data_IF_863236751448
#
_entry.id   IF_863236751448
#
_cell.length_a   1.000
_cell.length_b   1.000
_cell.length_c   1.000
_cell.angle_alpha   90.00
_cell.angle_beta   90.00
_cell.angle_gamma   90.00
#
_symmetry.space_group_name_H-M   'P 1'
#
loop_
_entity.id
_entity.type
_entity.pdbx_description
1 polymer ?
#
# COMPACT_ATOMS: atom_id res chain seq x y z
N UNK A 1 -59.37 -50.36 -25.43
CA UNK A 1 -58.24 -49.59 -24.33
C UNK A 1 -57.32 -50.66 -24.52
N UNK A 2 -56.69 -50.66 -24.96
CA UNK A 2 -54.48 -51.11 -25.51
C UNK A 2 -53.80 -50.23 -26.02
N UNK A 3 -52.56 -49.89 -24.76
CA UNK A 3 -51.65 -48.34 -24.92
C UNK A 3 -50.75 -49.20 -26.31
N UNK A 4 -49.90 -48.28 -27.13
CA UNK A 4 -48.97 -48.32 -27.65
C UNK A 4 -47.70 -48.54 -26.81
N UNK A 5 -46.92 -49.22 -27.00
CA UNK A 5 -45.41 -49.36 -26.52
C UNK A 5 -44.48 -48.45 -27.44
N UNK A 6 -43.92 -47.78 -26.43
CA UNK A 6 -42.98 -46.87 -27.67
C UNK A 6 -41.18 -47.36 -26.93
N UNK A 7 -40.84 -48.03 -28.50
CA UNK A 7 -39.77 -48.77 -28.24
C UNK A 7 -38.43 -47.18 -29.08
N UNK A 8 -37.99 -46.65 -27.46
CA UNK A 8 -36.65 -45.66 -27.73
C UNK A 8 -35.33 -46.72 -28.32
N UNK A 9 -34.95 -45.82 -29.26
CA UNK A 9 -33.60 -46.75 -29.64
C UNK A 9 -32.62 -45.05 -28.93
N UNK A 10 -31.73 -45.28 -28.21
CA UNK A 10 -30.45 -44.40 -27.76
C UNK A 10 -29.96 -44.91 -29.30
N UNK A 11 -29.86 -43.55 -29.85
CA UNK A 11 -28.17 -43.66 -30.63
C UNK A 11 -26.99 -42.90 -29.51
N UNK A 12 -25.70 -44.12 -29.28
CA UNK A 12 -24.56 -43.29 -28.75
C UNK A 12 -23.82 -42.59 -30.07
N UNK A 13 -23.47 -41.47 -29.89
CA UNK A 13 -22.89 -41.01 -30.84
C UNK A 13 -21.22 -41.07 -29.93
N UNK A 14 -20.47 -41.46 -31.06
CA UNK A 14 -18.77 -41.46 -30.80
C UNK A 14 -18.49 -40.57 -31.27
N UNK A 15 -17.77 -39.77 -30.36
CA UNK A 15 -17.10 -38.23 -30.41
C UNK A 15 -15.40 -38.80 -30.66
N UNK A 16 -15.16 -39.40 -32.25
CA UNK A 16 -14.16 -39.31 -32.52
C UNK A 16 -13.37 -37.32 -32.11
N UNK A 17 -12.73 -37.84 -31.08
CA UNK A 17 -11.82 -36.21 -30.81
C UNK A 17 -10.71 -36.19 -31.92
N UNK A 18 -10.79 -35.61 -33.08
CA UNK A 18 -9.32 -35.62 -33.80
C UNK A 18 -8.46 -34.65 -32.88
N UNK A 19 -6.95 -35.49 -32.52
CA UNK A 19 -5.79 -35.00 -32.35
C UNK A 19 -5.22 -33.70 -33.15
N UNK A 20 -5.50 -32.68 -32.66
CA UNK A 20 -5.56 -31.45 -33.82
C UNK A 20 -3.62 -31.62 -33.79
N UNK A 21 -2.86 -31.88 -34.95
CA UNK A 21 -1.23 -31.32 -35.09
C UNK A 21 -0.75 -30.97 -33.88
N UNK A 22 0.15 -30.89 -33.35
CA UNK A 22 1.02 -30.36 -32.81
C UNK A 22 1.77 -28.98 -33.40
N UNK A 23 2.11 -27.80 -33.01
CA UNK A 23 2.08 -26.55 -33.27
C UNK A 23 3.61 -26.78 -33.73
N UNK A 24 4.16 -25.70 -34.61
CA UNK A 24 5.32 -26.00 -35.34
C UNK A 24 6.63 -25.76 -34.18
N UNK A 25 7.47 -26.29 -34.31
CA UNK A 25 9.05 -25.81 -33.33
C UNK A 25 9.11 -24.40 -33.75
N UNK A 26 9.84 -23.44 -33.11
CA UNK A 26 10.80 -22.69 -33.57
C UNK A 26 11.63 -22.68 -35.00
N UNK A 27 12.48 -23.97 -34.21
CA UNK A 27 13.13 -23.81 -35.75
C UNK A 27 12.56 -24.48 -37.21
N UNK A 28 10.83 -24.87 -36.87
CA UNK A 28 10.06 -24.64 -38.25
C UNK A 28 9.54 -23.85 -38.67
N UNK A 29 9.54 -22.43 -37.86
CA UNK A 29 9.06 -21.78 -37.74
C UNK A 29 9.93 -20.66 -38.69
N UNK A 30 11.47 -20.72 -38.05
CA UNK A 30 12.03 -19.88 -38.62
C UNK A 30 13.15 -20.02 -39.46
N UNK A 31 13.36 -21.28 -39.29
CA UNK A 31 14.21 -22.18 -40.18
C UNK A 31 15.86 -21.35 -40.86
N UNK A 32 16.52 -21.01 -41.49
CA UNK A 32 17.35 -20.64 -41.77
C UNK A 32 18.05 -19.23 -40.96
N UNK A 33 16.96 -18.58 -40.18
CA UNK A 33 17.57 -17.53 -39.49
C UNK A 33 17.58 -18.33 -37.78
N UNK A 34 16.96 -19.73 -37.39
CA UNK A 34 16.80 -20.32 -36.43
C UNK A 34 18.51 -20.63 -36.40
N UNK A 35 18.80 -21.83 -37.33
CA UNK A 35 19.82 -21.91 -37.69
C UNK A 35 21.80 -21.37 -37.66
N UNK A 36 20.95 -20.07 -38.02
CA UNK A 36 21.83 -19.08 -38.18
C UNK A 36 22.25 -18.20 -36.50
N UNK A 37 21.45 -18.12 -35.85
CA UNK A 37 20.99 -17.36 -34.71
C UNK A 37 21.80 -18.65 -33.64
N UNK A 38 21.57 -19.82 -33.48
CA UNK A 38 22.01 -21.13 -32.87
C UNK A 38 23.94 -21.45 -33.62
N UNK A 39 24.11 -21.09 -34.37
CA UNK A 39 25.09 -21.32 -35.40
C UNK A 39 26.26 -20.62 -34.60
N UNK A 40 25.67 -19.33 -34.72
CA UNK A 40 27.15 -18.25 -34.30
C UNK A 40 26.93 -17.76 -33.04
N UNK A 41 26.09 -18.71 -31.78
CA UNK A 41 26.12 -18.54 -30.91
C UNK A 41 25.58 -16.89 -30.66
N UNK A 42 24.87 -16.40 -31.07
CA UNK A 42 24.00 -14.99 -30.88
C UNK A 42 23.59 -14.82 -29.35
N UNK A 43 23.65 -15.58 -28.61
CA UNK A 43 23.41 -15.40 -26.77
C UNK A 43 24.12 -16.37 -26.57
N UNK A 44 24.42 -16.53 -25.12
CA UNK A 44 25.69 -17.54 -24.06
C UNK A 44 24.59 -18.85 -23.96
N UNK A 45 23.70 -18.89 -23.76
CA UNK A 45 22.99 -19.98 -23.98
C UNK A 45 21.67 -20.38 -24.99
N UNK A 46 21.63 -21.63 -25.85
CA UNK A 46 21.28 -21.85 -26.91
C UNK A 46 19.54 -21.71 -26.60
N UNK A 47 19.32 -21.93 -25.36
CA UNK A 47 17.43 -21.88 -24.67
C UNK A 47 16.85 -20.55 -25.13
N UNK A 48 17.95 -19.66 -25.63
CA UNK A 48 17.23 -18.07 -25.06
C UNK A 48 16.90 -17.82 -26.41
N UNK A 49 16.71 -18.04 -27.33
CA UNK A 49 16.32 -17.46 -28.20
C UNK A 49 15.31 -18.56 -28.84
N UNK A 50 15.17 -20.12 -28.37
CA UNK A 50 13.84 -21.25 -28.53
C UNK A 50 12.65 -21.04 -27.50
N UNK A 51 13.07 -19.54 -26.25
CA UNK A 51 12.24 -18.91 -25.27
C UNK A 51 11.40 -17.35 -26.21
N UNK A 52 12.13 -17.11 -26.98
CA UNK A 52 12.10 -15.88 -27.93
C UNK A 52 10.86 -15.29 -28.40
N UNK A 53 10.27 -14.77 -28.06
CA UNK A 53 8.65 -14.05 -28.32
C UNK A 53 8.94 -13.12 -29.85
N UNK A 54 8.73 -13.61 -30.66
CA UNK A 54 8.19 -12.95 -32.09
C UNK A 54 7.41 -11.54 -31.55
N UNK A 55 8.28 -10.50 -32.04
CA UNK A 55 6.67 -9.26 -31.99
C UNK A 55 5.66 -8.73 -33.55
N UNK A 56 6.36 -9.94 -34.03
CA UNK A 56 5.00 -9.84 -35.51
C UNK A 56 5.04 -11.10 -36.29
N UNK A 57 4.63 -11.10 -37.23
CA UNK A 57 4.21 -12.06 -38.06
C UNK A 57 5.47 -12.92 -38.09
N UNK A 58 5.67 -14.28 -37.97
CA UNK A 58 6.87 -14.87 -38.08
C UNK A 58 7.60 -15.11 -39.57
N UNK A 59 6.53 -15.31 -40.79
CA UNK A 59 6.73 -15.36 -42.30
C UNK A 59 7.13 -13.87 -42.59
N UNK A 60 7.02 -12.77 -42.12
CA UNK A 60 7.90 -11.95 -42.26
C UNK A 60 9.05 -11.33 -41.71
N UNK A 61 9.05 -11.72 -40.40
CA UNK A 61 10.88 -12.10 -39.91
C UNK A 61 11.49 -12.43 -40.86
N UNK A 62 11.19 -14.15 -41.35
CA UNK A 62 12.02 -14.65 -41.89
C UNK A 62 12.08 -13.99 -43.48
N UNK A 63 11.55 -13.25 -44.13
CA UNK A 63 11.59 -12.45 -45.47
C UNK A 63 12.45 -11.45 -45.04
N UNK A 64 12.23 -10.76 -43.59
CA UNK A 64 13.69 -9.74 -43.51
C UNK A 64 14.72 -10.33 -43.13
N UNK A 65 15.13 -11.29 -42.35
CA UNK A 65 16.15 -12.13 -42.72
C UNK A 65 16.74 -12.28 -44.09
N UNK A 66 16.19 -12.76 -44.42
CA UNK A 66 16.34 -13.01 -46.38
C UNK A 66 17.09 -12.06 -47.16
N UNK A 67 16.15 -10.80 -46.84
CA UNK A 67 16.81 -9.99 -47.76
C UNK A 67 17.66 -9.13 -46.64
N UNK A 68 17.76 -9.01 -45.39
CA UNK A 68 19.20 -8.21 -44.68
C UNK A 68 20.37 -9.11 -45.23
N UNK A 69 20.12 -10.44 -44.58
CA UNK A 69 21.13 -11.53 -45.04
C UNK A 69 22.80 -11.07 -42.77
N UNK A 70 21.68 -10.50 -42.43
CA UNK A 70 23.06 -10.30 -41.28
C UNK A 70 23.48 -11.17 -41.02
N UNK A 71 24.87 -11.08 -40.33
CA UNK A 71 25.75 -11.88 -39.17
C UNK A 71 26.07 -10.96 -38.34
N UNK A 72 27.06 -12.13 -37.73
CA UNK A 72 27.60 -11.33 -36.43
C UNK A 72 26.48 -10.66 -35.19
N UNK A 73 27.12 -9.38 -35.08
CA UNK A 73 26.88 -8.16 -34.12
C UNK A 73 25.22 -7.73 -34.83
N UNK A 74 25.27 -7.81 -36.31
CA UNK A 74 24.27 -7.39 -36.81
C UNK A 74 23.34 -8.34 -36.98
N UNK A 75 23.07 -9.63 -36.62
CA UNK A 75 22.19 -10.96 -36.39
C UNK A 75 22.11 -10.78 -35.10
N UNK A 76 22.98 -10.12 -34.05
CA UNK A 76 22.36 -10.01 -32.62
C UNK A 76 20.83 -9.12 -33.21
N UNK A 77 21.50 -7.43 -33.29
CA UNK A 77 20.38 -6.94 -33.46
C UNK A 77 19.26 -6.78 -34.40
N UNK A 78 19.25 -7.55 -35.41
CA UNK A 78 17.93 -8.33 -36.10
C UNK A 78 17.19 -8.69 -35.31
N UNK A 79 17.75 -9.87 -34.46
CA UNK A 79 17.07 -10.52 -33.45
C UNK A 79 16.56 -9.92 -32.25
N UNK A 80 16.88 -8.81 -31.61
CA UNK A 80 16.86 -8.17 -30.63
C UNK A 80 15.48 -7.20 -31.72
N UNK A 81 15.39 -6.93 -32.77
CA UNK A 81 14.41 -6.20 -33.21
C UNK A 81 13.27 -6.80 -33.47
N UNK A 82 13.36 -7.80 -34.09
CA UNK A 82 12.26 -8.31 -34.45
C UNK A 82 11.64 -9.52 -33.23
N UNK A 83 12.49 -9.87 -32.12
CA UNK A 83 11.54 -10.86 -31.11
C UNK A 83 12.25 -10.14 -29.56
N UNK A 84 11.42 -10.32 -28.96
CA UNK A 84 11.42 -10.15 -27.13
C UNK A 84 12.19 -10.95 -26.81
N UNK A 85 13.31 -11.05 -26.42
CA UNK A 85 14.38 -12.48 -25.83
C UNK A 85 14.39 -12.27 -24.33
N UNK A 86 14.28 -13.50 -23.73
CA UNK A 86 14.74 -13.46 -22.27
C UNK A 86 15.81 -12.64 -21.42
N UNK A 87 15.68 -12.16 -20.86
CA UNK A 87 17.22 -11.88 -20.12
C UNK A 87 18.00 -10.67 -21.23
N UNK A 88 17.79 -10.49 -22.30
CA UNK A 88 17.90 -8.62 -23.05
C UNK A 88 16.97 -8.44 -22.56
N UNK A 89 17.48 -6.83 -22.19
CA UNK A 89 15.86 -6.13 -22.01
C UNK A 89 15.75 -5.42 -23.66
N UNK A 90 14.50 -5.69 -23.61
CA UNK A 90 14.41 -4.62 -24.76
C UNK A 90 14.36 -3.59 -24.26
N UNK A 91 15.13 -2.75 -25.02
CA UNK A 91 15.36 -1.47 -25.01
C UNK A 91 14.03 -0.45 -25.22
N UNK A 92 13.35 -0.09 -24.16
CA UNK A 92 12.25 0.45 -23.14
C UNK A 92 12.85 1.70 -23.86
N UNK A 93 12.17 2.84 -24.45
CA UNK A 93 12.39 3.98 -24.87
C UNK A 93 12.80 4.69 -23.73
N UNK A 94 14.11 5.04 -23.07
CA UNK A 94 13.99 6.32 -21.77
C UNK A 94 13.01 6.51 -21.55
N UNK A 95 12.49 6.27 -20.34
CA UNK A 95 11.58 6.76 -20.15
C UNK A 95 11.86 7.99 -19.19
N UNK A 96 11.44 9.44 -18.69
CA UNK A 96 11.74 9.78 -18.07
C UNK A 96 11.62 9.58 -17.17
N UNK A 97 11.95 9.74 -15.55
CA UNK A 97 11.51 9.64 -14.40
C UNK A 97 10.24 10.06 -13.86
N UNK A 98 9.41 11.13 -14.85
CA UNK A 98 8.42 11.74 -14.19
C UNK A 98 7.25 10.24 -15.25
N UNK A 99 7.79 9.48 -16.24
CA UNK A 99 7.03 8.85 -17.39
C UNK A 99 7.20 7.92 -16.62
N UNK A 100 7.65 7.40 -15.88
CA UNK A 100 7.92 6.02 -15.74
C UNK A 100 7.03 5.62 -13.91
N UNK A 101 7.24 7.05 -13.11
CA UNK A 101 6.12 7.01 -12.35
C UNK A 101 4.45 7.11 -12.66
N UNK A 102 4.21 7.81 -13.65
CA UNK A 102 3.30 7.87 -14.05
C UNK A 102 2.25 6.77 -14.68
N UNK A 103 3.26 5.98 -15.51
CA UNK A 103 3.36 4.82 -15.70
C UNK A 103 2.75 3.23 -14.81
N UNK A 104 3.07 3.90 -13.60
CA UNK A 104 3.36 2.80 -12.37
C UNK A 104 1.81 3.38 -12.00
N UNK A 105 1.15 4.49 -11.62
CA UNK A 105 -0.36 4.86 -11.56
C UNK A 105 -0.99 3.38 -11.60
N UNK A 106 -1.50 2.69 -12.86
CA UNK A 106 -2.37 1.88 -13.15
C UNK A 106 -2.11 0.84 -12.41
N UNK A 107 -0.86 0.27 -12.29
CA UNK A 107 0.07 -1.28 -11.86
C UNK A 107 -0.69 -1.27 -10.28
N UNK A 108 0.10 -0.24 -9.32
CA UNK A 108 -0.32 0.31 -7.91
C UNK A 108 -1.83 0.20 -7.50
N UNK A 109 -2.76 0.59 -8.66
CA UNK A 109 -4.29 0.83 -8.29
C UNK A 109 -4.24 -0.28 -8.25
N UNK A 110 -5.26 -0.61 -7.15
CA UNK A 110 -6.22 -1.61 -6.63
C UNK A 110 -7.84 -1.47 -6.83
N UNK A 111 -8.76 -2.24 -7.63
CA UNK A 111 -10.10 -1.87 -7.69
C UNK A 111 -10.54 -2.23 -5.78
N UNK A 112 -11.83 -1.45 -6.00
CA UNK A 112 -12.16 -1.93 -4.69
C UNK A 112 -12.16 -3.31 -4.05
N UNK A 113 -12.54 -3.12 -2.65
CA UNK A 113 -12.04 -4.64 -1.96
C UNK A 113 -13.19 -5.28 -1.48
N UNK A 114 -13.87 -6.18 -1.93
CA UNK A 114 -14.83 -7.35 -0.56
C UNK A 114 -14.42 -8.27 -0.66
N UNK A 115 -13.10 -8.60 0.37
CA UNK A 115 -12.55 -9.64 1.12
C UNK A 115 -13.73 -11.09 1.68
N UNK A 116 -13.11 -12.65 0.61
CA UNK A 116 -13.94 -13.64 0.84
C UNK A 116 -13.77 -13.10 2.50
N UNK A 117 -14.86 -14.74 3.61
CA UNK A 117 -14.87 -15.35 4.27
C UNK A 117 -13.15 -15.32 4.92
N UNK A 118 -12.99 -15.45 5.94
CA UNK A 118 -11.47 -16.15 6.61
C UNK A 118 -10.46 -14.92 5.83
N UNK A 119 -10.73 -14.45 5.30
CA UNK A 119 -9.28 -13.31 4.71
C UNK A 119 -9.14 -12.10 5.85
N UNK A 120 -7.54 -11.73 6.03
CA UNK A 120 -7.29 -10.90 6.96
C UNK A 120 -7.87 -9.37 6.43
N UNK A 121 -7.37 -9.15 4.59
CA UNK A 121 -7.81 -7.84 4.47
C UNK A 121 -9.72 -7.25 4.49
N UNK A 122 -9.50 -6.14 5.07
CA UNK A 122 -10.55 -4.88 5.28
C UNK A 122 -11.14 -4.55 4.07
N UNK A 123 -13.03 -4.81 4.15
CA UNK A 123 -13.30 -4.11 2.22
C UNK A 123 -13.32 -2.39 2.17
N UNK A 124 -13.15 -2.08 1.35
CA UNK A 124 -12.74 -0.89 0.58
C UNK A 124 -14.11 -0.57 -0.31
N UNK A 125 -14.69 0.31 -0.19
CA UNK A 125 -15.64 0.53 -1.38
C UNK A 125 -15.25 1.00 -2.94
N UNK A 126 -14.00 1.73 -2.82
CA UNK A 126 -13.61 2.40 -3.89
C UNK A 126 -12.03 1.91 -4.31
N UNK A 127 -12.00 2.65 -5.56
CA UNK A 127 -10.22 1.99 -6.19
C UNK A 127 -9.36 3.31 -5.08
N UNK A 128 -8.13 2.58 -5.20
CA UNK A 128 -7.15 2.85 -4.39
C UNK A 128 -5.53 2.36 -4.80
N UNK A 129 -4.51 3.03 -4.20
CA UNK A 129 -3.36 2.66 -4.80
C UNK A 129 -2.15 2.40 -3.28
N UNK A 130 -1.80 1.44 -3.88
CA UNK A 130 -0.82 0.51 -2.73
C UNK A 130 0.53 0.52 -3.12
N UNK A 131 1.62 0.20 -1.78
CA UNK A 131 2.81 0.89 -2.07
C UNK A 131 3.44 0.15 -3.24
N UNK A 132 3.20 -1.01 -2.92
CA UNK A 132 3.74 -1.52 -4.35
C UNK A 132 4.86 -3.05 -3.78
N UNK A 133 4.81 -4.09 -4.86
CA UNK A 133 5.99 -5.20 -4.12
C UNK A 133 5.09 -6.15 -2.67
N UNK A 134 5.59 -6.39 -1.76
CA UNK A 134 4.52 -6.78 -1.01
C UNK A 134 4.01 -6.62 -0.11
N UNK A 135 3.94 -5.06 0.01
CA UNK A 135 2.76 -4.67 0.44
C UNK A 135 1.85 -4.31 -0.44
N UNK A 136 0.49 -5.16 -0.07
CA UNK A 136 -0.95 -5.46 -1.40
C UNK A 136 -1.67 -4.81 -0.60
N UNK A 137 -1.66 -3.86 0.63
CA UNK A 137 -2.78 -2.98 0.94
C UNK A 137 -2.50 -1.88 1.37
N UNK A 138 -3.59 -0.87 1.50
CA UNK A 138 -3.02 0.49 1.51
C UNK A 138 -2.90 1.12 3.13
N UNK A 139 -1.87 1.75 2.92
CA UNK A 139 -1.24 1.78 4.38
C UNK A 139 -1.64 3.58 4.58
N UNK A 140 -2.16 4.13 5.66
CA UNK A 140 -2.61 5.42 6.43
C UNK A 140 -1.75 6.28 5.74
N UNK A 141 -0.51 6.49 6.26
CA UNK A 141 0.24 7.82 6.48
C UNK A 141 0.98 7.79 4.74
N UNK A 142 1.43 6.85 3.99
CA UNK A 142 2.24 6.73 3.00
C UNK A 142 1.21 7.13 1.64
N UNK A 143 0.01 7.07 1.98
CA UNK A 143 -1.33 7.34 1.03
C UNK A 143 -1.49 9.08 0.60
N UNK A 144 -0.61 9.79 1.76
CA UNK A 144 -0.81 11.24 1.81
C UNK A 144 0.33 11.53 0.47
N UNK A 145 1.13 11.13 0.93
CA UNK A 145 2.49 11.39 -0.44
C UNK A 145 2.10 10.50 -1.57
N UNK A 146 1.44 9.69 -1.55
CA UNK A 146 1.09 8.90 -2.95
C UNK A 146 0.31 10.05 -3.31
N UNK A 147 -0.82 10.64 -2.61
CA UNK A 147 -2.01 11.67 -3.08
C UNK A 147 -1.17 12.71 -3.55
N UNK A 148 -0.21 13.27 -2.67
CA UNK A 148 0.50 14.02 -3.54
C UNK A 148 0.67 14.16 -4.89
N UNK A 149 1.49 13.00 -5.16
CA UNK A 149 2.14 12.54 -6.53
C UNK A 149 0.76 12.24 -7.56
N UNK A 150 -0.40 11.49 -7.47
CA UNK A 150 -1.59 11.73 -8.21
C UNK A 150 -2.43 13.29 -8.42
N UNK A 151 -1.88 13.86 -7.49
CA UNK A 151 -2.60 15.51 -7.82
C UNK A 151 -1.64 16.08 -8.68
N UNK A 152 -0.56 15.73 -8.67
CA UNK A 152 0.92 15.97 -9.21
C UNK A 152 0.38 15.78 -11.14
N UNK A 153 -0.39 14.43 -11.16
CA UNK A 153 -0.36 14.12 -12.56
C UNK A 153 -2.14 13.82 -12.57
N UNK A 154 -2.78 14.94 -12.25
CA UNK A 154 -4.33 15.21 -12.55
C UNK A 154 -5.14 13.83 -12.18
N UNK A 155 -4.79 12.87 -11.36
CA UNK A 155 -5.93 12.01 -10.83
C UNK A 155 -6.21 12.44 -9.43
N UNK A 156 -7.04 13.38 -9.71
CA UNK A 156 -8.61 13.66 -9.41
C UNK A 156 -9.29 12.59 -8.00
N UNK A 157 -10.21 11.55 -9.51
CA UNK A 157 -11.02 10.79 -9.52
C UNK A 157 -10.37 9.70 -8.50
N UNK A 158 -8.78 9.40 -8.35
CA UNK A 158 -8.52 8.12 -7.20
C UNK A 158 -8.04 9.05 -5.82
N UNK A 159 -7.94 10.45 -6.10
CA UNK A 159 -7.35 11.11 -4.45
C UNK A 159 -9.24 11.19 -3.77
N UNK A 160 -9.66 11.21 -4.67
CA UNK A 160 -11.31 11.52 -3.76
C UNK A 160 -11.43 10.05 -3.56
N UNK A 161 -11.31 8.73 -4.65
CA UNK A 161 -11.95 6.72 -4.12
C UNK A 161 -10.83 7.03 -2.83
N UNK A 162 -9.99 7.31 -2.86
CA UNK A 162 -9.11 6.84 -1.85
C UNK A 162 -9.59 7.54 0.07
N UNK A 163 -10.15 9.36 -0.51
CA UNK A 163 -10.50 9.58 0.41
C UNK A 163 -11.71 9.12 1.07
N UNK A 164 -12.81 8.12 0.25
CA UNK A 164 -13.83 7.88 0.31
C UNK A 164 -13.97 6.16 1.24
N UNK A 165 -12.51 6.06 1.10
CA UNK A 165 -11.86 3.95 1.80
C UNK A 165 -11.23 4.51 3.26
N UNK A 166 -11.37 5.82 3.20
CA UNK A 166 -10.66 6.28 4.88
C UNK A 166 -11.76 6.57 5.44
N UNK A 167 -12.66 7.54 5.10
CA UNK A 167 -13.80 7.44 5.80
C UNK A 167 -14.79 6.44 5.94
N UNK A 168 -14.41 5.14 4.78
CA UNK A 168 -15.59 4.30 5.23
C UNK A 168 -14.95 3.40 6.60
N UNK A 169 -13.20 3.30 6.71
CA UNK A 169 -12.60 2.73 7.79
C UNK A 169 -13.24 3.10 9.01
N UNK A 170 -12.86 5.07 8.77
CA UNK A 170 -13.20 5.76 10.33
C UNK A 170 -14.75 5.41 10.79
N UNK A 171 -15.72 5.33 9.67
CA UNK A 171 -17.06 5.06 10.07
C UNK A 171 -17.55 3.06 10.66
N UNK A 172 -16.63 2.54 10.43
CA UNK A 172 -16.76 1.00 10.63
C UNK A 172 -15.92 1.03 11.95
N UNK A 173 -14.78 1.77 11.95
CA UNK A 173 -13.82 1.20 12.99
C UNK A 173 -13.33 2.34 14.23
N UNK A 174 -13.98 3.28 13.64
CA UNK A 174 -13.71 4.77 14.41
C UNK A 174 -12.11 5.54 14.63
N UNK A 175 -11.22 4.76 13.46
CA UNK A 175 -10.00 5.22 13.22
C UNK A 175 -9.68 4.86 11.73
N UNK A 176 -8.38 4.91 11.52
CA UNK A 176 -7.62 4.50 10.35
C UNK A 176 -6.68 4.07 10.47
N UNK A 177 -6.50 2.55 10.50
CA UNK A 177 -5.88 1.51 11.11
C UNK A 177 -4.70 1.66 10.00
N UNK A 178 -3.37 1.36 10.93
CA UNK A 178 -2.12 1.34 10.27
C UNK A 178 -2.10 0.72 8.25
N UNK A 179 -2.38 -0.24 8.28
CA UNK A 179 -2.95 -0.70 6.62
C UNK A 179 -4.41 -1.75 6.69
N UNK A 180 -4.91 -2.21 5.99
CA UNK A 180 -6.30 -2.76 5.73
C UNK A 180 -6.55 -3.87 5.93
N UNK A 181 -5.83 -3.98 7.08
CA UNK A 181 -5.83 -5.57 7.76
C UNK A 181 -6.17 -6.11 9.04
N UNK A 182 -7.06 -7.09 9.11
CA UNK A 182 -7.78 -7.52 10.39
C UNK A 182 -6.52 -7.34 11.73
N UNK A 183 -5.42 -7.62 11.64
CA UNK A 183 -4.45 -7.72 12.21
C UNK A 183 -3.57 -6.25 12.66
N UNK A 184 -4.23 -5.06 12.27
CA UNK A 184 -3.91 -3.46 11.88
C UNK A 184 -5.05 -3.16 13.00
N UNK A 185 -6.57 -3.79 13.62
CA UNK A 185 -7.30 -2.70 14.01
C UNK A 185 -7.36 -2.62 15.83
N UNK A 186 -5.92 -2.89 15.99
CA UNK A 186 -5.18 -2.32 17.07
C UNK A 186 -4.73 -1.27 16.90
N UNK A 187 -4.10 -0.71 15.90
CA UNK A 187 -3.70 1.06 15.94
C UNK A 187 -3.84 1.22 14.54
N UNK A 188 -3.67 2.74 15.02
CA UNK A 188 -3.30 3.34 13.61
C UNK A 188 -1.98 3.72 12.98
N UNK A 189 -1.92 4.83 12.11
CA UNK A 189 -0.52 5.38 11.79
C UNK A 189 -0.44 6.75 12.10
N UNK A 190 0.45 7.73 11.37
CA UNK A 190 0.80 9.13 11.61
C UNK A 190 -0.91 9.64 11.08
N UNK A 191 -1.53 10.78 11.80
CA UNK A 191 -3.11 11.01 11.08
C UNK A 191 -2.53 12.57 10.43
N UNK A 192 -2.73 11.82 8.92
CA UNK A 192 -2.53 12.59 7.77
C UNK A 192 -4.66 13.10 7.24
N UNK A 193 -4.98 12.65 8.00
CA UNK A 193 -6.46 12.47 7.17
C UNK A 193 -6.64 14.07 6.70
N UNK A 194 -6.79 14.80 7.65
CA UNK A 194 -6.67 16.43 8.19
C UNK A 194 -6.00 17.13 6.21
N UNK A 195 -4.45 16.49 5.98
CA UNK A 195 -4.00 16.90 5.14
C UNK A 195 -4.44 16.37 3.79
N UNK A 196 -4.36 15.21 3.58
CA UNK A 196 -5.38 14.33 2.52
C UNK A 196 -6.66 15.00 1.91
N UNK A 197 -7.39 15.55 3.38
CA UNK A 197 -8.90 16.14 2.66
C UNK A 197 -8.77 17.69 2.10
N UNK A 198 -7.22 18.23 2.39
CA UNK A 198 -7.06 19.22 1.87
C UNK A 198 -6.76 19.40 0.19
N UNK A 199 -6.67 17.69 -0.30
CA UNK A 199 -6.43 17.32 -1.93
C UNK A 199 -7.75 17.06 -2.68
N UNK A 200 -8.81 17.21 -1.42
CA UNK A 200 -10.43 16.67 -2.00
C UNK A 200 -10.49 16.99 -3.31
N UNK A 201 -11.67 17.18 -4.08
CA UNK A 201 -12.38 17.93 -4.95
C UNK A 201 -13.42 18.75 -4.36
N UNK A 202 -14.08 18.50 -3.18
CA UNK A 202 -14.87 19.13 -2.73
C UNK A 202 -14.64 19.28 -0.97
N UNK A 203 -13.61 20.03 -0.48
CA UNK A 203 -12.87 19.86 0.78
C UNK A 203 -14.30 20.53 1.59
N UNK A 204 -15.12 20.80 1.65
CA UNK A 204 -16.26 21.55 2.06
C UNK A 204 -17.59 20.10 2.70
N UNK A 205 -17.00 19.28 2.24
CA UNK A 205 -18.47 18.27 2.46
C UNK A 205 -18.18 17.91 3.93
N UNK A 206 -19.44 17.95 4.27
CA UNK A 206 -19.96 17.53 5.30
C UNK A 206 -19.40 15.91 6.44
N UNK A 207 -19.00 15.41 5.46
CA UNK A 207 -18.28 13.56 5.75
C UNK A 207 -16.94 14.35 6.03
N UNK A 208 -16.00 14.63 5.64
CA UNK A 208 -14.95 15.02 5.59
C UNK A 208 -15.12 15.78 7.44
N UNK A 209 -15.43 16.71 7.56
CA UNK A 209 -15.41 17.28 8.70
C UNK A 209 -15.87 15.79 9.95
N UNK A 210 -16.76 15.33 9.43
CA UNK A 210 -17.00 14.41 10.69
C UNK A 210 -16.16 13.22 10.47
N UNK A 211 -15.68 13.04 9.73
CA UNK A 211 -14.29 11.80 9.95
C UNK A 211 -13.21 12.16 10.57
N UNK A 212 -13.09 13.90 10.35
CA UNK A 212 -12.11 14.43 11.20
C UNK A 212 -11.87 14.12 12.79
N UNK A 213 -13.06 15.08 12.90
CA UNK A 213 -13.76 14.99 14.48
C UNK A 213 -13.73 13.83 14.69
N UNK A 214 -13.91 12.33 14.09
CA UNK A 214 -14.05 10.75 14.79
C UNK A 214 -12.54 10.24 15.02
N UNK A 215 -11.74 10.77 13.84
CA UNK A 215 -10.33 10.42 14.14
C UNK A 215 -9.79 11.30 15.43
N UNK A 216 -10.38 12.36 15.76
CA UNK A 216 -9.40 13.12 16.64
C UNK A 216 -9.72 12.51 18.04
N UNK A 217 -11.35 11.97 18.40
CA UNK A 217 -11.92 11.65 19.19
C UNK A 217 -11.50 9.94 19.23
N UNK A 218 -10.60 9.49 18.45
CA UNK A 218 -10.15 7.86 18.73
C UNK A 218 -8.18 8.57 19.31
N UNK A 219 -7.92 9.54 18.52
CA UNK A 219 -6.55 10.08 19.60
C UNK A 219 -6.60 10.55 20.82
N UNK A 220 -7.74 11.15 21.24
CA UNK A 220 -8.31 11.31 22.45
C UNK A 220 -8.78 10.92 23.59
N UNK A 221 -9.32 9.34 23.32
CA UNK A 221 -9.65 8.63 24.00
C UNK A 221 -8.89 8.59 25.56
N UNK A 222 -10.26 8.47 25.82
CA UNK A 222 -8.74 8.63 27.51
C UNK A 222 -8.57 9.45 28.32
N UNK A 223 -8.76 10.99 27.06
CA UNK A 223 -8.17 12.17 27.76
C UNK A 223 -8.85 12.45 29.49
N UNK A 224 -9.97 11.96 30.33
CA UNK A 224 -10.24 12.38 31.09
C UNK A 224 -9.02 11.47 32.18
N UNK A 225 -8.78 10.76 32.15
CA UNK A 225 -7.38 10.09 32.93
C UNK A 225 -6.82 11.25 33.41
N UNK A 226 -6.63 11.53 35.08
CA UNK A 226 -6.24 12.59 35.90
C UNK A 226 -4.91 12.42 36.16
N UNK A 227 -4.19 11.62 36.18
CA UNK A 227 -2.56 11.58 35.96
C UNK A 227 -2.48 10.70 34.83
N UNK A 228 -0.69 10.94 34.05
CA UNK A 228 0.32 10.00 33.33
C UNK A 228 -0.51 9.84 32.43
N UNK A 229 -0.45 8.29 32.08
CA UNK A 229 -0.55 8.65 30.35
C UNK A 229 -2.12 7.41 30.07
N UNK A 230 -2.94 7.05 29.33
CA UNK A 230 -3.71 6.93 29.15
C UNK A 230 -3.96 6.42 27.75
N UNK A 231 -3.62 5.28 26.65
CA UNK A 231 -3.97 4.75 25.47
C UNK A 231 -3.13 5.61 24.93
N UNK A 232 -3.78 6.48 23.94
CA UNK A 232 -2.49 7.48 23.29
C UNK A 232 -2.76 9.01 23.77
N UNK A 233 -3.28 9.09 24.62
CA UNK A 233 -3.20 10.17 25.60
C UNK A 233 -1.84 10.51 26.93
N UNK A 234 -1.28 11.48 26.77
CA UNK A 234 -0.59 11.60 28.18
C UNK A 234 -0.74 13.14 28.40
N UNK A 235 -0.91 12.81 29.89
CA UNK A 235 -1.05 14.35 30.88
C UNK A 235 0.08 14.42 31.27
N UNK A 236 0.80 15.93 30.40
CA UNK A 236 2.39 16.33 31.11
C UNK A 236 2.22 17.07 32.60
N UNK A 237 3.01 17.21 33.46
CA UNK A 237 3.10 17.50 34.93
C UNK A 237 2.21 19.10 34.78
N UNK A 238 2.11 19.73 34.06
CA UNK A 238 1.46 21.30 34.22
C UNK A 238 0.47 20.92 33.63
N UNK A 239 -0.53 20.03 33.07
CA UNK A 239 -1.71 19.52 33.22
C UNK A 239 -1.88 19.34 31.79
N UNK A 240 -0.95 20.29 30.91
CA UNK A 240 -1.63 19.77 29.40
C UNK A 240 -1.17 18.55 28.83
N UNK A 241 -2.50 18.30 27.70
CA UNK A 241 -2.45 17.29 26.89
C UNK A 241 -1.62 17.30 25.83
N UNK A 242 -0.70 16.11 25.66
CA UNK A 242 -0.23 15.45 24.36
C UNK A 242 -0.55 13.61 24.14
N UNK A 243 -0.07 13.47 22.97
CA UNK A 243 -0.34 12.38 23.03
C UNK A 243 0.90 11.37 22.48
N UNK A 244 0.79 10.14 22.23
CA UNK A 244 2.16 9.12 22.43
C UNK A 244 1.40 8.23 21.02
N UNK A 245 2.12 7.31 20.87
CA UNK A 245 2.14 6.17 20.03
C UNK A 245 1.69 5.18 20.98
N UNK A 246 0.61 4.38 20.49
CA UNK A 246 -0.10 3.20 21.63
C UNK A 246 -0.66 2.25 20.37
N UNK A 247 -0.30 0.84 20.17
CA UNK A 247 -1.45 -0.11 19.81
C UNK A 247 -2.65 -0.83 21.11
N UNK A 248 -3.64 -0.98 20.93
CA UNK A 248 -4.79 -1.60 21.96
C UNK A 248 -4.44 -3.15 22.20
N UNK A 249 -3.38 -4.12 21.24
CA UNK A 249 -2.94 -5.74 21.89
C UNK A 249 -2.01 -5.45 22.69
N UNK A 250 -1.83 -6.46 23.12
CA UNK A 250 -0.59 -6.93 24.28
C UNK A 250 0.26 -8.02 24.19
N UNK A 251 -0.33 -8.45 23.04
CA UNK A 251 0.63 -9.44 22.01
C UNK A 251 1.59 -9.03 20.68
N UNK A 252 2.18 -10.01 20.61
CA UNK A 252 3.42 -10.27 19.34
C UNK A 252 2.53 -9.86 18.39
N UNK A 253 3.14 -9.13 17.32
CA UNK A 253 2.42 -8.36 16.00
C UNK A 253 2.56 -9.86 14.85
N UNK A 254 1.12 -9.85 14.63
CA UNK A 254 0.86 -10.92 14.09
C UNK A 254 1.92 -11.49 12.66
N UNK A 255 2.31 -10.32 11.58
CA UNK A 255 3.09 -9.86 10.64
C UNK A 255 4.39 -10.32 11.28
N UNK A 256 4.63 -9.90 12.20
CA UNK A 256 6.31 -10.53 12.84
C UNK A 256 6.47 -10.93 14.34
N UNK A 257 5.33 -12.19 14.29
CA UNK A 257 5.18 -12.96 15.84
C UNK A 257 6.54 -13.37 16.09
N UNK A 258 7.37 -14.20 14.95
CA UNK A 258 8.70 -14.91 15.84
C UNK A 258 10.04 -13.58 15.89
N UNK A 259 10.05 -12.72 14.95
CA UNK A 259 10.38 -11.65 15.47
C UNK A 259 10.45 -10.81 16.84
N UNK A 260 9.39 -10.35 17.20
CA UNK A 260 8.86 -10.21 18.09
C UNK A 260 9.04 -10.82 19.51
N UNK A 261 9.10 -12.45 19.18
CA UNK A 261 9.01 -12.91 19.95
C UNK A 261 10.26 -13.02 20.37
N UNK A 262 11.23 -13.68 19.71
CA UNK A 262 12.92 -13.19 19.58
C UNK A 262 12.96 -12.17 20.60
N UNK A 263 12.67 -11.27 19.90
CA UNK A 263 13.15 -9.57 21.02
C UNK A 263 12.94 -9.49 22.19
N UNK A 264 11.56 -9.56 22.57
CA UNK A 264 11.39 -10.01 24.09
C UNK A 264 11.93 -10.77 25.09
N UNK A 265 12.51 -11.88 24.09
CA UNK A 265 13.52 -12.99 25.09
C UNK A 265 14.90 -12.46 25.39
N UNK A 266 14.89 -11.29 24.97
CA UNK A 266 15.96 -10.82 24.99
C UNK A 266 15.89 -9.20 25.91
N UNK A 267 14.89 -9.25 26.41
CA UNK A 267 14.81 -8.05 27.10
C UNK A 267 15.00 -8.32 29.13
N UNK A 268 14.99 -7.71 29.43
CA UNK A 268 14.61 -7.58 31.18
C UNK A 268 13.61 -7.33 31.25
N UNK A 269 12.17 -6.85 30.42
CA UNK A 269 11.12 -6.57 30.61
C UNK A 269 10.02 -6.92 30.55
N UNK A 270 9.11 -7.26 31.15
CA UNK A 270 7.80 -7.90 31.12
C UNK A 270 7.54 -8.15 29.52
N UNK A 271 7.45 -9.09 29.12
CA UNK A 271 7.15 -9.13 27.41
C UNK A 271 6.08 -8.92 26.99
N UNK A 272 4.84 -8.51 27.95
CA UNK A 272 3.81 -7.82 27.26
C UNK A 272 4.08 -6.64 27.05
N UNK A 273 5.24 -5.61 28.11
CA UNK A 273 5.64 -4.35 27.34
C UNK A 273 6.35 -3.78 26.36
N UNK A 274 7.16 -4.90 26.17
CA UNK A 274 8.18 -5.00 25.01
C UNK A 274 7.07 -4.78 23.93
N UNK A 275 6.20 -5.91 23.82
CA UNK A 275 5.79 -6.27 22.68
C UNK A 275 4.43 -4.83 22.44
N UNK A 276 3.99 -4.26 23.51
CA UNK A 276 3.49 -2.96 23.33
C UNK A 276 4.26 -1.88 22.43
N UNK A 277 5.06 -2.08 23.13
CA UNK A 277 6.07 -0.92 22.36
C UNK A 277 6.57 -1.37 20.75
N UNK A 278 6.91 -2.61 20.90
CA UNK A 278 6.63 -2.45 19.68
C UNK A 278 5.78 -2.58 18.38
N UNK A 279 4.77 -2.86 18.66
CA UNK A 279 3.72 -2.46 18.21
C UNK A 279 3.19 -0.89 17.78
N UNK A 280 3.46 0.09 18.98
CA UNK A 280 3.49 1.49 19.02
C UNK A 280 4.59 2.09 18.29
N UNK A 281 5.68 1.37 18.04
CA UNK A 281 6.89 1.47 17.02
C UNK A 281 6.15 1.70 15.85
N UNK A 282 5.16 0.42 15.27
CA UNK A 282 4.44 0.46 13.97
C UNK A 282 3.56 1.14 13.81
N UNK A 283 2.59 1.73 15.09
CA UNK A 283 1.84 2.52 14.70
C UNK A 283 2.48 4.35 14.64
N UNK A 284 4.13 4.00 15.20
CA UNK A 284 4.68 5.66 14.58
C UNK A 284 4.71 5.53 12.98
N UNK A 285 4.91 4.36 12.17
CA UNK A 285 5.53 4.08 11.00
C UNK A 285 6.98 4.23 10.91
N UNK A 286 7.67 4.09 12.14
CA UNK A 286 8.89 4.26 12.67
C UNK A 286 9.53 2.71 12.82
N UNK A 287 9.16 1.83 12.27
CA UNK A 287 9.63 0.42 12.68
C UNK A 287 10.75 -0.23 12.17
N UNK A 288 12.20 -0.10 12.51
CA UNK A 288 12.27 0.40 14.14
C UNK A 288 13.53 1.37 13.81
N UNK A 289 13.65 2.62 14.77
CA UNK A 289 14.36 3.78 15.10
C UNK A 289 15.27 3.70 16.42
N UNK A 290 16.39 3.82 16.15
CA UNK A 290 17.53 4.18 17.40
C UNK A 290 16.74 5.69 18.40
N UNK A 291 16.04 6.07 17.65
CA UNK A 291 14.35 7.32 18.25
C UNK A 291 13.78 6.52 19.37
N UNK A 292 13.42 5.60 19.53
CA UNK A 292 12.69 4.55 20.40
C UNK A 292 13.19 4.04 21.31
N UNK A 293 14.68 3.86 20.83
CA UNK A 293 15.56 2.65 21.96
C UNK A 293 16.10 3.41 23.00
N UNK A 294 16.01 2.69 24.57
CA UNK A 294 16.99 2.89 25.81
C UNK A 294 18.83 3.12 24.75
N UNK A 295 18.93 1.57 23.85
CA UNK A 295 20.49 1.62 23.42
C UNK A 295 20.34 1.34 22.12
N UNK A 296 20.46 2.30 21.60
CA UNK A 296 20.09 2.41 19.77
C UNK A 296 20.90 1.25 19.13
N UNK A 297 21.56 0.55 19.65
CA UNK A 297 21.93 -0.93 19.04
C UNK A 297 20.99 -1.77 19.62
N UNK A 298 20.36 -2.32 20.00
CA UNK A 298 19.48 -3.53 20.93
C UNK A 298 18.38 -2.71 20.44
N UNK A 299 17.09 -3.54 19.89
CA UNK A 299 15.54 -3.65 19.37
C UNK A 299 14.99 -3.90 20.84
N UNK A 300 15.45 -4.68 21.92
CA UNK A 300 14.97 -5.36 22.91
C UNK A 300 14.40 -4.28 23.96
N UNK A 301 15.28 -3.14 23.90
CA UNK A 301 15.54 -1.66 25.10
C UNK A 301 14.23 -0.84 24.27
N UNK A 302 13.45 -0.80 23.08
CA UNK A 302 12.33 -0.29 23.09
C UNK A 302 12.06 -0.17 23.57
N UNK A 303 11.24 1.67 23.88
CA UNK A 303 10.34 2.39 24.95
C UNK A 303 9.11 3.19 24.45
N UNK A 304 8.68 3.12 23.21
CA UNK A 304 8.24 3.72 22.41
C UNK A 304 6.70 4.56 23.25
N UNK A 305 6.06 3.57 23.62
CA UNK A 305 4.90 3.96 24.54
C UNK A 305 5.27 4.94 25.87
N UNK A 306 6.95 5.32 26.54
CA UNK A 306 7.49 6.08 26.99
C UNK A 306 7.81 7.38 26.66
N UNK A 307 8.19 7.49 25.24
CA UNK A 307 8.08 8.90 24.49
C UNK A 307 6.53 9.29 24.01
N UNK A 308 6.63 11.05 24.38
CA UNK A 308 5.84 11.89 23.69
C UNK A 308 6.33 12.33 22.10
N UNK A 309 5.91 11.97 21.32
CA UNK A 309 6.37 11.82 19.82
C UNK A 309 6.06 13.86 19.20
N UNK A 310 7.15 14.38 18.93
CA UNK A 310 7.15 15.58 18.10
C UNK A 310 6.46 15.71 17.00
N UNK A 311 6.23 15.02 16.07
CA UNK A 311 5.69 14.49 15.05
C UNK A 311 4.38 14.35 14.86
N UNK A 312 3.97 13.12 16.06
CA UNK A 312 2.48 13.34 16.24
C UNK A 312 1.82 14.13 16.62
N UNK A 313 2.59 15.19 17.70
CA UNK A 313 1.87 16.12 18.34
C UNK A 313 1.50 17.52 17.33
N UNK A 314 2.57 17.69 16.39
CA UNK A 314 2.64 18.43 15.12
C UNK A 314 1.25 18.10 14.19
N UNK A 315 1.03 16.61 14.13
CA UNK A 315 0.17 16.45 13.12
C UNK A 315 -1.41 16.64 13.82
N UNK A 316 -1.38 16.30 15.00
CA UNK A 316 -2.75 16.27 15.66
C UNK A 316 -2.73 18.10 15.88
N UNK A 317 -2.19 19.03 15.95
CA UNK A 317 -2.18 20.21 16.31
C UNK A 317 -2.53 20.94 14.73
N UNK A 318 -2.37 19.92 13.47
CA UNK A 318 -2.68 20.44 12.23
C UNK A 318 -4.06 19.98 12.36
N UNK A 319 -4.30 18.39 12.63
CA UNK A 319 -5.50 18.08 12.59
C UNK A 319 -6.72 19.39 13.37
N UNK A 320 -6.16 19.33 14.62
CA UNK A 320 -7.40 20.16 15.09
C UNK A 320 -7.62 21.88 14.83
N UNK A 321 -6.50 22.38 14.43
CA UNK A 321 -6.63 23.77 13.17
C UNK A 321 -8.14 23.04 12.25
N UNK A 322 -7.80 22.21 11.46
CA UNK A 322 -8.35 21.83 10.09
C UNK A 322 -9.66 21.83 10.90
N UNK A 323 -10.10 21.04 11.49
CA UNK A 323 -11.33 20.79 12.34
C UNK A 323 -12.23 22.21 12.29
N UNK A 324 -11.29 23.26 13.23
CA UNK A 324 -11.90 24.83 13.63
C UNK A 324 -12.34 25.83 12.63
N UNK A 325 -11.34 25.49 11.17
CA UNK A 325 -11.29 25.58 10.04
C UNK A 325 -12.75 25.24 9.48
N UNK A 326 -12.75 24.43 9.27
CA UNK A 326 -13.82 23.66 8.29
C UNK A 326 -14.93 23.78 9.89
N UNK A 327 -15.37 23.87 10.89
CA UNK A 327 -16.21 23.66 11.77
C UNK A 327 -16.98 25.97 11.18
N UNK A 328 -15.90 26.40 11.25
CA UNK A 328 -16.42 28.12 10.88
C UNK A 328 -16.51 27.87 9.48
N UNK A 329 -16.14 27.16 8.51
CA UNK A 329 -16.89 27.28 6.80
C UNK A 329 -18.59 26.51 6.92
N UNK A 330 -18.60 25.73 8.30
CA UNK A 330 -19.46 25.09 8.13
C UNK A 330 -20.98 26.00 9.04
N UNK A 331 -20.29 26.99 9.48
CA UNK A 331 -21.45 28.11 10.46
C UNK A 331 -21.21 27.72 11.94
N UNK A 332 -20.56 26.68 12.56
CA UNK A 332 -20.60 25.82 13.44
C UNK A 332 -19.33 26.43 14.34
N UNK A 333 -19.93 27.79 14.98
CA UNK A 333 -19.05 28.57 15.80
C UNK A 333 -18.58 28.18 17.35
N UNK A 334 -19.44 27.60 17.93
CA UNK A 334 -19.03 26.49 18.96
C UNK A 334 -18.08 25.61 18.83
N UNK A 335 -17.50 24.22 17.90
CA UNK A 335 -17.03 23.83 17.43
C UNK A 335 -16.06 24.58 17.10
N UNK A 336 -15.58 25.34 16.04
CA UNK A 336 -14.52 26.71 15.83
C UNK A 336 -14.03 27.09 16.92
N UNK A 337 -14.88 27.58 18.33
CA UNK A 337 -13.99 28.09 19.17
C UNK A 337 -13.23 26.63 20.20
N UNK A 338 -13.86 26.21 20.20
CA UNK A 338 -13.17 24.65 21.13
C UNK A 338 -12.49 24.13 20.43
N UNK A 339 -11.93 23.75 18.60
CA UNK A 339 -11.24 23.57 18.22
C UNK A 339 -10.04 24.47 18.13
N UNK A 340 -9.87 25.44 18.13
CA UNK A 340 -8.98 26.71 18.60
C UNK A 340 -8.26 26.52 19.50
N UNK A 341 -8.92 26.56 20.89
CA UNK A 341 -9.07 26.57 22.02
C UNK A 341 -7.80 25.06 22.42
N UNK A 342 -8.29 23.96 21.87
CA UNK A 342 -7.68 22.94 21.47
C UNK A 342 -6.05 23.06 20.84
N UNK A 343 -5.92 23.11 19.90
CA UNK A 343 -5.14 24.00 18.88
C UNK A 343 -3.97 24.57 19.53
N UNK A 344 -4.48 25.59 20.41
CA UNK A 344 -3.85 26.58 20.90
C UNK A 344 -3.12 26.23 22.14
N UNK A 345 -3.63 24.93 23.09
CA UNK A 345 -3.09 24.81 23.90
C UNK A 345 -1.94 23.62 23.69
N UNK A 346 -2.26 22.58 22.44
CA UNK A 346 -1.60 22.07 22.20
C UNK A 346 0.13 22.46 21.81
N UNK A 347 -0.61 23.45 20.77
CA UNK A 347 0.84 24.68 20.62
C UNK A 347 1.81 24.88 21.40
N UNK A 348 1.03 25.28 22.48
CA UNK A 348 1.88 25.86 24.09
C UNK A 348 2.68 24.22 24.51
N UNK A 349 1.89 23.41 24.48
CA UNK A 349 2.65 22.07 24.80
C UNK A 349 3.74 21.78 24.04
N UNK A 350 3.73 21.63 23.04
CA UNK A 350 4.74 21.69 21.88
C UNK A 350 5.90 22.71 22.40
N UNK A 351 5.43 23.85 22.15
CA UNK A 351 6.57 24.65 22.72
C UNK A 351 7.26 24.27 23.53
N UNK A 352 6.77 24.09 25.52
CA UNK A 352 7.23 23.58 26.04
C UNK A 352 8.01 22.44 26.44
N UNK A 353 7.40 21.22 26.34
CA UNK A 353 8.05 19.99 26.30
C UNK A 353 8.67 19.03 25.31
N UNK A 354 8.90 19.71 23.84
CA UNK A 354 8.80 19.02 22.67
C UNK A 354 10.41 19.81 22.09
N UNK A 355 10.49 21.17 22.63
CA UNK A 355 11.21 21.87 22.14
C UNK A 355 12.93 21.78 23.30
N UNK A 356 14.11 21.44 22.82
CA UNK A 356 14.93 21.71 23.50
C UNK A 356 16.05 23.11 22.99
N UNK A 357 15.80 24.52 24.23
CA UNK A 357 16.59 25.33 23.72
C UNK A 357 17.35 25.65 23.01
#
# INVERSE_FOLDING_TARGET
MRRPVHFAVALAALLCLAQAAPPPSPQQIYGPLFEAVQSERVFEDGKTFVDAVPKGDPAAIVEAYRREQPKGAALRQFVLRHFSVPGEQDERPAQTLRDHIRALWPQLTRPALNPPAGSSALSLPAPYVVPGGRFREIYYWDSYFTMLGLKADGQQPLIDSMLADFESLIARYGFIPNGTRTYYLGRSQPPFLSLMVDLASNPTDPRHLAALRAEHDFWMRDRASKSGAALRVVRMPDGALLNRYWDDRPGPRDESWAEDVATARQSNRARGDVYRDLRAGAESGWDFSSRWLADPKRLSTIRTTHIVPVDLNSLLWRLERAIAERCATAGDAGCARQFHQFAAARKAAIDRWLWLP
#
